data_IF_644360222456
#
_entry.id   IF_644360222456
#
_cell.length_a   1.000
_cell.length_b   1.000
_cell.length_c   1.000
_cell.angle_alpha   90.00
_cell.angle_beta   90.00
_cell.angle_gamma   90.00
#
_symmetry.space_group_name_H-M   'P 1'
#
loop_
_entity.id
_entity.type
_entity.pdbx_description
1 polymer ?
#
# COMPACT_ATOMS: atom_id res chain seq x y z
N UNK A 1 -10.89 -62.89 -9.27
CA UNK A 1 -10.98 -61.63 -9.51
C UNK A 1 -9.93 -60.90 -8.59
N UNK A 2 -8.88 -59.96 -8.94
CA UNK A 2 -8.01 -58.92 -8.09
C UNK A 2 -8.54 -57.62 -8.28
N UNK A 3 -8.91 -57.27 -6.66
CA UNK A 3 -9.56 -56.23 -6.79
C UNK A 3 -8.54 -54.69 -6.15
N UNK A 4 -8.12 -53.67 -6.80
CA UNK A 4 -7.44 -52.66 -6.08
C UNK A 4 -8.68 -52.09 -5.24
N UNK A 5 -8.43 -51.74 -4.12
CA UNK A 5 -9.00 -50.67 -3.37
C UNK A 5 -8.37 -49.55 -3.11
N UNK A 6 -8.40 -48.51 -3.54
CA UNK A 6 -7.85 -47.35 -2.61
C UNK A 6 -8.97 -46.46 -2.03
N UNK A 7 -8.35 -45.99 -0.81
CA UNK A 7 -8.95 -45.41 0.43
C UNK A 7 -8.47 -43.88 0.88
N UNK A 8 -9.66 -42.91 0.69
CA UNK A 8 -9.29 -41.47 0.13
C UNK A 8 -9.08 -41.09 1.59
N UNK A 9 -8.03 -39.98 1.50
CA UNK A 9 -7.84 -39.34 2.81
C UNK A 9 -8.39 -38.01 2.64
N UNK A 10 -8.15 -37.21 4.09
CA UNK A 10 -8.40 -36.06 4.00
C UNK A 10 -7.30 -35.26 3.69
N UNK A 11 -7.43 -33.86 2.98
CA UNK A 11 -6.84 -33.30 2.94
C UNK A 11 -5.51 -32.96 4.33
N UNK A 12 -4.13 -32.38 4.16
CA UNK A 12 -3.54 -32.25 5.12
C UNK A 12 -2.95 -30.93 4.86
N UNK A 13 -3.31 -29.87 5.99
CA UNK A 13 -2.75 -28.86 6.19
C UNK A 13 -1.64 -28.67 7.00
N UNK A 14 -0.17 -27.94 6.25
CA UNK A 14 0.87 -28.00 6.01
C UNK A 14 0.97 -27.08 7.54
N UNK A 15 0.40 -25.94 7.33
CA UNK A 15 0.23 -24.66 8.03
C UNK A 15 -0.59 -23.50 7.84
N UNK A 16 -0.79 -22.52 8.57
CA UNK A 16 -1.54 -21.12 8.30
C UNK A 16 -0.26 -20.13 8.06
N UNK A 17 -0.17 -19.39 7.19
CA UNK A 17 0.37 -18.15 7.34
C UNK A 17 -0.19 -16.66 7.15
N UNK A 18 0.24 -16.07 8.23
CA UNK A 18 -0.22 -14.83 8.76
C UNK A 18 0.91 -14.00 8.76
N UNK A 19 0.55 -13.02 8.73
CA UNK A 19 1.91 -11.52 8.66
C UNK A 19 2.10 -11.05 10.02
N UNK A 20 3.74 -10.93 10.49
CA UNK A 20 4.16 -11.14 11.88
C UNK A 20 3.28 -9.67 12.84
N UNK A 21 2.08 -8.99 11.98
CA UNK A 21 1.70 -8.02 13.08
C UNK A 21 0.31 -7.59 12.44
N UNK A 22 -0.43 -7.64 13.18
CA UNK A 22 -2.20 -7.76 12.45
C UNK A 22 -2.65 -6.50 13.19
N UNK A 23 -3.50 -5.63 12.40
CA UNK A 23 -3.89 -4.21 13.02
C UNK A 23 -5.38 -3.88 13.19
N UNK A 24 -5.97 -3.75 13.86
CA UNK A 24 -7.39 -3.48 14.19
C UNK A 24 -7.66 -2.78 12.54
N UNK A 25 -9.22 -2.77 12.20
CA UNK A 25 -9.39 -2.16 10.60
C UNK A 25 -8.67 -1.92 9.79
N UNK A 26 -7.58 -2.73 9.85
CA UNK A 26 -6.57 -3.24 8.34
C UNK A 26 -7.09 -4.40 7.86
N UNK A 27 -7.24 -4.73 6.42
CA UNK A 27 -7.40 -6.05 5.81
C UNK A 27 -6.25 -6.86 5.45
N UNK A 28 -6.26 -7.98 6.59
CA UNK A 28 -5.17 -9.16 6.84
C UNK A 28 -5.33 -10.34 5.64
N UNK A 29 -4.62 -10.42 4.39
CA UNK A 29 -3.98 -11.22 3.91
C UNK A 29 -4.07 -12.32 4.57
N UNK A 30 -4.93 -13.71 4.82
CA UNK A 30 -4.25 -15.25 5.54
C UNK A 30 -4.18 -16.51 4.17
N UNK A 31 -2.98 -17.07 4.50
CA UNK A 31 -2.67 -17.76 3.78
C UNK A 31 -2.75 -19.75 3.99
N UNK A 32 -3.48 -20.58 3.54
CA UNK A 32 -3.70 -21.70 4.21
C UNK A 32 -3.18 -22.69 3.11
N UNK A 33 -1.50 -23.47 3.51
CA UNK A 33 -0.63 -24.40 2.75
C UNK A 33 -1.53 -25.42 3.14
N UNK A 34 -2.20 -26.39 2.12
CA UNK A 34 -2.35 -27.63 1.88
C UNK A 34 -2.24 -28.12 1.24
N UNK A 35 -2.18 -29.54 1.14
CA UNK A 35 -1.99 -30.52 0.12
C UNK A 35 -3.01 -31.85 0.08
N UNK A 36 -3.15 -32.07 -0.98
CA UNK A 36 -4.18 -33.64 -0.92
C UNK A 36 -3.44 -34.64 -1.33
N UNK A 37 -3.44 -35.59 -1.26
CA UNK A 37 -2.45 -36.72 -1.86
C UNK A 37 -3.18 -37.57 -3.64
N UNK A 38 -4.70 -37.65 -3.28
CA UNK A 38 -5.35 -37.78 -4.55
C UNK A 38 -5.24 -36.72 -5.59
N UNK A 39 -5.65 -35.42 -5.20
CA UNK A 39 -5.07 -34.27 -5.97
C UNK A 39 -3.81 -34.53 -6.86
N UNK A 40 -2.87 -34.56 -5.87
CA UNK A 40 -1.45 -34.46 -6.26
C UNK A 40 -1.22 -35.97 -7.39
N UNK A 41 -1.88 -36.64 -6.85
CA UNK A 41 -1.64 -38.20 -7.80
C UNK A 41 -2.34 -38.29 -9.29
N UNK A 42 -3.25 -36.59 -9.50
CA UNK A 42 -4.39 -36.73 -10.16
C UNK A 42 -5.07 -37.90 -10.95
N UNK A 43 -5.32 -38.44 -9.74
CA UNK A 43 -6.63 -39.34 -9.39
C UNK A 43 -8.46 -38.81 -9.69
N UNK A 44 -8.69 -39.49 -10.73
CA UNK A 44 -10.08 -38.78 -10.48
C UNK A 44 -11.06 -40.03 -10.54
N UNK A 45 -11.91 -39.36 -9.25
CA UNK A 45 -12.81 -40.75 -8.72
C UNK A 45 -14.22 -40.73 -9.65
N UNK A 46 -15.06 -41.52 -10.23
CA UNK A 46 -16.46 -41.73 -10.84
C UNK A 46 -17.23 -42.50 -9.61
N UNK A 47 -18.46 -41.85 -9.07
CA UNK A 47 -19.50 -42.38 -8.27
C UNK A 47 -20.57 -43.02 -9.51
N UNK A 48 -20.80 -44.36 -9.38
CA UNK A 48 -21.89 -45.58 -9.74
C UNK A 48 -22.85 -44.96 -9.34
N UNK A 49 -24.12 -44.62 -10.01
CA UNK A 49 -25.31 -44.21 -9.60
C UNK A 49 -26.47 -45.43 -10.11
N UNK A 50 -25.82 -46.40 -10.68
CA UNK A 50 -26.91 -47.55 -11.00
C UNK A 50 -26.03 -48.70 -11.18
N UNK A 51 -25.45 -49.00 -10.13
CA UNK A 51 -25.26 -50.29 -9.35
C UNK A 51 -25.62 -51.86 -9.81
N UNK A 52 -26.96 -51.59 -10.44
CA UNK A 52 -27.59 -52.70 -10.19
C UNK A 52 -28.03 -53.39 -11.64
N UNK A 53 -27.02 -52.27 -12.91
CA UNK A 53 -26.93 -52.86 -14.32
C UNK A 53 -26.24 -53.57 -14.97
N UNK A 54 -25.44 -54.07 -13.83
CA UNK A 54 -24.29 -54.63 -14.14
C UNK A 54 -22.60 -54.96 -14.80
N UNK A 55 -22.90 -53.01 -15.02
CA UNK A 55 -21.82 -52.68 -15.58
C UNK A 55 -20.68 -52.49 -14.13
N UNK A 56 -19.31 -52.42 -14.99
CA UNK A 56 -17.94 -51.95 -13.72
C UNK A 56 -17.40 -51.41 -14.32
N UNK A 57 -17.88 -50.47 -15.56
CA UNK A 57 -16.92 -49.33 -16.46
C UNK A 57 -17.81 -47.85 -16.49
N UNK A 58 -18.46 -47.95 -16.17
CA UNK A 58 -19.70 -47.18 -16.09
C UNK A 58 -19.26 -45.54 -15.37
N UNK A 59 -19.36 -44.58 -16.39
CA UNK A 59 -18.69 -43.04 -15.12
C UNK A 59 -19.41 -42.14 -15.55
N UNK A 60 -20.84 -42.63 -14.24
CA UNK A 60 -22.17 -41.52 -14.16
C UNK A 60 -21.60 -39.98 -13.31
N UNK A 61 -20.96 -39.93 -12.39
CA UNK A 61 -20.92 -38.66 -12.15
C UNK A 61 -19.41 -38.91 -11.42
N UNK A 62 -18.53 -37.65 -12.08
CA UNK A 62 -17.41 -37.54 -11.96
C UNK A 62 -17.39 -36.64 -10.09
N UNK A 63 -16.65 -36.94 -9.38
CA UNK A 63 -16.38 -36.35 -7.51
C UNK A 63 -15.00 -35.43 -8.37
N UNK A 64 -15.45 -34.19 -8.08
CA UNK A 64 -14.31 -32.97 -7.90
C UNK A 64 -13.33 -33.15 -6.96
N UNK A 65 -12.13 -33.36 -7.85
CA UNK A 65 -10.97 -33.08 -6.96
C UNK A 65 -10.75 -31.55 -6.39
N UNK A 66 -11.36 -30.75 -6.66
CA UNK A 66 -11.31 -29.19 -6.14
C UNK A 66 -11.89 -28.76 -4.33
N UNK A 67 -10.64 -28.24 -3.82
CA UNK A 67 -10.62 -28.30 -2.45
C UNK A 67 -11.94 -27.10 -2.11
N UNK A 68 -12.72 -26.87 -1.05
CA UNK A 68 -13.60 -26.20 -0.12
C UNK A 68 -12.92 -25.48 0.83
N UNK A 69 -12.34 -24.51 0.42
CA UNK A 69 -11.48 -23.73 2.03
C UNK A 69 -13.07 -23.04 2.61
N UNK A 70 -13.29 -22.92 3.84
CA UNK A 70 -13.88 -22.61 4.67
C UNK A 70 -12.19 -21.94 6.28
N UNK A 71 -13.25 -20.70 6.20
CA UNK A 71 -12.57 -20.08 7.71
C UNK A 71 -13.99 -19.71 8.29
N UNK A 72 -12.69 -19.65 9.68
CA UNK A 72 -13.55 -19.09 11.03
C UNK A 72 -12.70 -17.95 11.35
N UNK A 73 -13.24 -16.64 11.43
CA UNK A 73 -12.32 -15.37 11.88
C UNK A 73 -11.99 -15.80 13.21
N UNK A 74 -13.27 -15.97 14.36
CA UNK A 74 -12.97 -16.04 15.69
C UNK A 74 -13.55 -16.93 16.47
N UNK A 75 -13.29 -18.45 16.94
CA UNK A 75 -13.37 -19.21 17.12
C UNK A 75 -14.18 -18.46 18.70
N UNK A 76 -13.94 -17.49 19.38
CA UNK A 76 -14.27 -17.00 20.87
C UNK A 76 -15.09 -16.21 20.95
N UNK A 77 -15.96 -15.43 19.14
CA UNK A 77 -16.88 -14.61 19.19
C UNK A 77 -17.76 -15.40 18.25
N UNK A 78 -18.97 -15.47 18.82
CA UNK A 78 -20.58 -15.52 18.18
C UNK A 78 -20.80 -14.82 17.25
N UNK A 79 -20.67 -14.42 15.89
CA UNK A 79 -21.22 -13.89 15.15
C UNK A 79 -22.59 -13.66 14.59
N UNK A 80 -22.74 -14.91 14.47
CA UNK A 80 -24.10 -15.00 13.85
C UNK A 80 -25.31 -14.68 14.99
N UNK A 81 -24.93 -14.80 16.03
CA UNK A 81 -25.81 -15.08 16.80
C UNK A 81 -26.44 -16.40 17.72
N UNK A 82 -26.34 -17.55 17.26
CA UNK A 82 -26.65 -18.98 17.01
C UNK A 82 -26.40 -19.26 18.07
N UNK A 83 -25.24 -18.83 19.38
CA UNK A 83 -25.14 -19.47 20.48
C UNK A 83 -23.71 -20.41 20.36
N UNK A 84 -23.66 -20.75 19.45
CA UNK A 84 -22.26 -21.43 19.15
C UNK A 84 -21.23 -20.20 18.50
N UNK A 85 -19.78 -20.78 18.95
CA UNK A 85 -18.76 -19.62 18.43
C UNK A 85 -17.98 -19.83 17.54
N UNK A 86 -17.96 -21.41 17.10
CA UNK A 86 -17.18 -21.63 16.28
C UNK A 86 -17.51 -22.66 15.10
N UNK A 87 -18.55 -21.53 14.55
CA UNK A 87 -19.38 -22.55 13.31
C UNK A 87 -20.01 -21.34 12.54
N UNK A 88 -19.16 -19.52 12.29
CA UNK A 88 -19.02 -18.61 11.79
C UNK A 88 -18.73 -18.47 10.11
N UNK A 89 -18.78 -19.99 9.80
CA UNK A 89 -17.98 -20.17 8.06
C UNK A 89 -18.15 -19.39 7.18
N UNK A 90 -17.14 -18.62 6.87
CA UNK A 90 -17.27 -17.95 5.62
C UNK A 90 -16.49 -18.55 4.73
N UNK A 91 -16.34 -18.42 2.99
CA UNK A 91 -15.40 -18.54 2.05
C UNK A 91 -14.85 -17.39 1.58
N UNK A 92 -13.56 -17.68 1.44
CA UNK A 92 -13.11 -16.50 0.55
C UNK A 92 -13.92 -15.91 -0.77
N UNK A 93 -13.61 -14.51 -0.95
CA UNK A 93 -13.81 -14.20 -2.31
C UNK A 93 -13.14 -13.80 -3.19
N UNK A 94 -11.56 -14.39 -2.82
CA UNK A 94 -10.20 -14.26 -3.57
C UNK A 94 -10.38 -15.42 -5.07
N UNK A 95 -9.54 -14.63 -5.56
CA UNK A 95 -9.22 -15.67 -6.85
C UNK A 95 -8.72 -16.85 -6.41
N UNK A 96 -7.89 -17.06 -5.75
CA UNK A 96 -7.47 -18.12 -4.86
C UNK A 96 -8.05 -18.80 -3.80
N UNK A 97 -8.37 -19.79 -3.90
CA UNK A 97 -9.32 -20.32 -2.79
C UNK A 97 -8.37 -20.36 -1.34
N UNK A 98 -7.33 -20.50 -1.18
CA UNK A 98 -6.71 -20.71 -0.41
C UNK A 98 -6.15 -19.40 0.25
N UNK A 99 -6.47 -18.50 -0.08
CA UNK A 99 -6.19 -16.81 0.35
C UNK A 99 -7.54 -16.51 0.57
N UNK A 100 -7.72 -15.96 2.18
CA UNK A 100 -8.27 -14.90 2.56
C UNK A 100 -8.11 -13.66 3.36
N UNK A 101 -9.24 -13.16 3.35
CA UNK A 101 -8.69 -11.11 3.76
C UNK A 101 -9.95 -11.02 4.93
N UNK A 102 -9.34 -11.00 5.79
CA UNK A 102 -10.18 -10.73 7.38
C UNK A 102 -9.93 -9.35 7.83
N UNK A 103 -10.77 -9.19 8.05
CA UNK A 103 -10.82 -7.41 9.23
C UNK A 103 -11.16 -7.91 10.44
N UNK A 104 -10.64 -7.24 11.80
CA UNK A 104 -11.15 -7.47 12.99
C UNK A 104 -11.37 -5.69 13.53
N UNK A 105 -12.49 -5.50 13.89
CA UNK A 105 -12.78 -4.53 14.71
C UNK A 105 -12.24 -4.16 15.51
N UNK A 106 -12.17 -4.71 16.71
CA UNK A 106 -11.38 -4.45 17.75
C UNK A 106 -9.89 -5.37 17.76
N UNK A 107 -8.97 -4.80 18.73
CA UNK A 107 -7.93 -5.02 19.13
C UNK A 107 -7.95 -6.42 20.52
N UNK A 108 -7.90 -7.53 20.26
CA UNK A 108 -8.29 -8.62 20.90
C UNK A 108 -6.82 -9.79 20.47
N UNK A 109 -6.99 -10.73 21.09
CA UNK A 109 -5.96 -11.96 21.18
C UNK A 109 -7.56 -13.01 20.23
N UNK A 110 -7.25 -13.43 18.91
CA UNK A 110 -8.20 -14.16 18.57
C UNK A 110 -7.77 -15.04 17.65
N UNK A 111 -8.47 -16.37 17.98
CA UNK A 111 -8.40 -17.69 17.01
C UNK A 111 -8.78 -18.32 15.93
N UNK A 112 -8.18 -17.98 15.11
CA UNK A 112 -8.61 -18.22 13.44
C UNK A 112 -8.56 -19.68 13.34
N UNK A 113 -9.83 -20.33 12.81
CA UNK A 113 -9.49 -21.75 12.34
C UNK A 113 -9.97 -21.73 10.99
N UNK A 114 -9.70 -22.74 10.44
CA UNK A 114 -9.76 -22.89 8.80
C UNK A 114 -10.36 -24.48 9.09
N UNK A 115 -10.66 -24.79 7.81
CA UNK A 115 -11.39 -26.23 7.40
C UNK A 115 -11.32 -26.39 5.85
N UNK A 116 -10.38 -27.33 5.35
CA UNK A 116 -10.74 -28.11 4.79
C UNK A 116 -10.88 -29.31 4.41
N UNK A 117 -11.88 -29.33 3.44
CA UNK A 117 -12.41 -30.41 2.27
C UNK A 117 -12.03 -30.57 1.13
N UNK A 118 -11.97 -32.14 0.54
CA UNK A 118 -12.09 -32.64 -0.95
C UNK A 118 -13.53 -32.93 -0.70
N UNK A 119 -13.62 -32.84 -2.21
CA UNK A 119 -15.18 -33.13 -3.27
C UNK A 119 -15.73 -34.78 -2.47
N UNK A 120 -15.11 -35.57 -2.07
CA UNK A 120 -15.43 -36.86 -1.11
C UNK A 120 -16.71 -36.33 0.05
N UNK A 121 -16.13 -35.21 0.31
CA UNK A 121 -16.60 -34.61 1.86
C UNK A 121 -15.61 -35.39 3.03
N UNK A 122 -14.50 -35.64 3.30
CA UNK A 122 -13.61 -35.37 4.06
C UNK A 122 -12.86 -34.32 4.34
N UNK A 123 -12.86 -33.70 5.60
CA UNK A 123 -12.14 -33.07 6.38
C UNK A 123 -11.01 -32.43 6.72
N UNK A 124 -9.98 -31.36 6.75
CA UNK A 124 -9.34 -31.68 8.17
C UNK A 124 -9.35 -29.77 8.59
N UNK A 125 -8.77 -30.10 9.64
CA UNK A 125 -8.92 -28.48 10.81
C UNK A 125 -7.82 -28.30 11.06
N UNK A 126 -7.48 -26.79 10.90
CA UNK A 126 -6.58 -25.96 11.38
C UNK A 126 -6.65 -25.13 12.38
N UNK A 127 -6.35 -24.33 13.20
CA UNK A 127 -6.26 -23.40 14.46
C UNK A 127 -4.56 -22.55 14.48
N UNK A 128 -4.72 -21.20 14.30
CA UNK A 128 -3.77 -20.37 14.48
C UNK A 128 -4.29 -19.50 15.25
N UNK A 129 -3.22 -19.01 16.60
CA UNK A 129 -3.33 -17.59 17.19
C UNK A 129 -2.93 -16.64 16.18
N UNK A 130 -3.74 -15.08 16.77
CA UNK A 130 -3.83 -14.10 16.37
C UNK A 130 -3.89 -13.52 17.42
N UNK A 131 -2.88 -12.33 17.19
CA UNK A 131 -2.70 -11.23 18.34
C UNK A 131 -3.17 -10.14 17.22
N UNK A 132 -4.32 -9.71 17.84
CA UNK A 132 -4.58 -7.90 16.70
C UNK A 132 -4.47 -6.73 17.63
N UNK A 133 -3.72 -6.09 16.88
CA UNK A 133 -2.87 -4.61 17.49
C UNK A 133 -4.15 -3.73 17.22
N UNK A 134 -4.21 -2.30 18.65
CA UNK A 134 -4.68 -1.67 17.90
C UNK A 134 -3.71 -0.57 17.00
N UNK A 135 -4.89 0.50 16.64
CA UNK A 135 -4.19 1.24 15.03
C UNK A 135 -3.00 1.83 15.38
N UNK A 136 -2.30 1.61 14.35
CA UNK A 136 -0.69 2.32 14.78
C UNK A 136 -1.00 3.77 14.78
N UNK A 137 -0.74 4.67 15.69
CA UNK A 137 -0.70 6.23 16.36
C UNK A 137 0.35 6.39 15.47
N UNK A 138 0.31 7.22 14.57
CA UNK A 138 1.20 8.29 13.97
C UNK A 138 2.35 8.34 14.19
N UNK A 139 3.15 7.92 14.06
CA UNK A 139 4.70 8.14 14.65
C UNK A 139 4.88 9.51 15.81
N UNK A 140 4.73 9.95 16.72
CA UNK A 140 4.03 11.41 17.15
C UNK A 140 5.31 11.99 16.68
N UNK A 141 4.92 12.97 15.85
CA UNK A 141 5.52 14.24 15.18
C UNK A 141 5.94 15.09 16.02
N UNK A 142 7.51 15.52 15.32
CA UNK A 142 8.14 16.81 16.46
C UNK A 142 7.27 18.26 16.65
N UNK A 143 5.75 18.14 15.69
CA UNK A 143 4.98 19.56 16.58
C UNK A 143 4.17 18.86 17.05
N UNK A 144 3.95 17.67 17.65
CA UNK A 144 2.94 16.87 18.67
C UNK A 144 3.12 17.55 19.70
N UNK A 145 4.24 18.06 20.14
CA UNK A 145 4.63 18.66 21.35
C UNK A 145 4.20 20.00 22.17
N UNK A 146 3.16 19.57 23.11
CA UNK A 146 3.12 20.71 23.63
C UNK A 146 3.58 21.99 24.31
N UNK A 147 3.45 23.21 24.56
CA UNK A 147 4.30 23.84 25.01
C UNK A 147 4.65 23.42 26.52
N UNK A 148 3.95 23.00 27.25
CA UNK A 148 3.79 22.39 28.55
C UNK A 148 5.06 21.17 28.34
N UNK A 149 4.89 20.08 28.01
CA UNK A 149 5.35 19.13 27.40
C UNK A 149 7.19 19.81 27.51
N UNK A 150 7.31 20.68 26.76
CA UNK A 150 8.80 21.02 26.06
C UNK A 150 9.18 21.75 27.56
N UNK A 151 8.60 22.70 27.83
CA UNK A 151 8.70 22.82 29.19
C UNK A 151 9.11 22.28 30.40
N UNK A 152 8.58 21.02 30.61
CA UNK A 152 8.72 19.69 31.38
C UNK A 152 9.67 19.27 30.93
N UNK A 153 9.76 18.90 30.08
CA UNK A 153 11.16 18.04 29.39
C UNK A 153 12.88 19.19 29.36
N UNK A 154 12.63 20.61 29.31
CA UNK A 154 13.75 21.57 29.57
C UNK A 154 13.70 21.38 30.83
N UNK A 155 12.60 21.22 32.32
CA UNK A 155 12.94 21.49 33.48
C UNK A 155 13.88 19.76 33.86
N UNK A 156 13.34 18.99 33.13
CA UNK A 156 14.03 17.54 33.68
C UNK A 156 14.84 17.08 33.09
N UNK A 157 15.42 17.39 32.11
CA UNK A 157 16.50 17.49 31.26
C UNK A 157 18.27 17.99 31.73
N UNK A 158 18.04 18.57 32.90
CA UNK A 158 18.77 19.15 33.80
C UNK A 158 20.26 19.66 33.10
N UNK A 159 21.26 19.72 33.80
CA UNK A 159 22.40 20.20 33.27
C UNK A 159 23.11 20.46 31.86
N UNK A 160 22.73 18.70 31.53
CA UNK A 160 22.99 18.52 30.15
C UNK A 160 22.29 19.28 28.95
N UNK A 161 21.25 19.50 29.15
CA UNK A 161 20.38 20.37 27.89
C UNK A 161 20.81 21.89 27.91
N UNK A 162 21.40 22.63 28.87
CA UNK A 162 22.10 23.29 28.76
C UNK A 162 23.57 23.30 27.91
N UNK A 163 24.06 21.87 28.24
CA UNK A 163 25.43 21.94 27.34
C UNK A 163 24.72 22.03 25.71
N UNK A 164 23.79 21.50 25.21
CA UNK A 164 23.08 21.36 24.07
C UNK A 164 23.16 22.29 23.16
N UNK A 165 22.53 22.95 24.17
CA UNK A 165 21.79 24.04 23.80
C UNK A 165 23.16 25.31 23.74
N UNK A 166 23.94 25.53 24.47
CA UNK A 166 24.98 26.04 23.72
C UNK A 166 26.14 26.10 23.25
N UNK A 167 25.83 24.22 22.53
CA UNK A 167 26.76 24.26 22.00
C UNK A 167 26.02 24.66 20.29
N UNK A 168 24.65 24.45 20.36
CA UNK A 168 24.21 24.68 19.30
C UNK A 168 23.75 26.59 19.09
N UNK A 169 23.85 27.09 19.96
CA UNK A 169 24.31 28.79 19.88
C UNK A 169 25.39 29.07 19.60
N UNK A 170 26.29 28.11 20.21
CA UNK A 170 27.67 28.41 19.44
C UNK A 170 28.10 28.17 17.85
N UNK A 171 27.59 27.24 17.58
CA UNK A 171 27.42 26.81 15.72
C UNK A 171 26.78 27.93 15.16
N UNK A 172 25.69 28.00 16.02
CA UNK A 172 24.94 29.30 14.69
C UNK A 172 25.69 30.15 15.12
N UNK A 173 26.23 31.05 16.25
CA UNK A 173 27.01 31.96 15.83
C UNK A 173 28.07 31.88 14.98
N UNK A 174 29.14 30.70 15.63
CA UNK A 174 30.17 30.22 14.28
C UNK A 174 29.57 30.62 12.72
N UNK A 175 28.43 29.47 12.48
CA UNK A 175 27.46 29.27 10.76
C UNK A 175 27.84 31.06 10.78
N UNK A 176 27.04 32.21 11.37
CA UNK A 176 26.59 33.48 10.93
C UNK A 176 28.30 33.97 11.46
N UNK A 177 29.29 33.83 11.69
CA UNK A 177 30.57 34.24 11.30
C UNK A 177 31.11 34.03 10.17
N UNK A 178 31.17 32.64 9.99
CA UNK A 178 31.83 32.17 8.51
C UNK A 178 31.18 32.97 7.23
N UNK A 179 29.69 32.94 7.38
CA UNK A 179 28.97 33.57 6.02
C UNK A 179 29.16 34.71 6.34
N UNK A 180 30.04 35.33 7.46
CA UNK A 180 30.24 37.17 7.06
C UNK A 180 31.43 37.31 6.63
N UNK A 181 32.49 36.34 6.68
CA UNK A 181 34.15 36.76 5.92
C UNK A 181 33.91 36.52 4.48
N UNK A 182 34.16 38.03 3.99
CA UNK A 182 33.95 37.71 2.95
C UNK A 182 35.59 36.46 2.00
N UNK A 183 34.81 35.85 1.37
CA UNK A 183 35.89 34.74 0.51
C UNK A 183 37.12 35.07 -0.47
N UNK A 184 37.99 34.49 -0.39
CA UNK A 184 39.26 35.65 -1.36
C UNK A 184 38.36 35.34 -2.65
N UNK A 185 37.82 35.11 -3.33
CA UNK A 185 36.56 35.30 -4.33
C UNK A 185 35.78 36.88 -4.30
N UNK A 186 35.59 36.94 -3.12
CA UNK A 186 35.16 38.12 -3.11
C UNK A 186 35.44 39.34 -2.84
N UNK A 187 36.38 38.99 -1.86
CA UNK A 187 38.01 40.27 -1.94
C UNK A 187 38.74 40.10 -3.38
N UNK A 188 38.63 39.64 -3.85
CA UNK A 188 39.63 40.23 -5.17
C UNK A 188 38.46 40.50 -6.48
N UNK A 189 36.69 40.00 -6.18
CA UNK A 189 36.04 40.46 -6.73
C UNK A 189 35.62 42.53 -6.36
N UNK A 190 35.46 42.74 -4.79
CA UNK A 190 35.89 43.74 -4.68
C UNK A 190 37.23 44.55 -5.26
N UNK A 191 38.49 43.92 -5.60
CA UNK A 191 39.57 44.77 -5.64
C UNK A 191 39.40 45.12 -7.80
N UNK A 192 38.89 43.83 -8.34
CA UNK A 192 38.70 44.10 -10.00
C UNK A 192 37.30 45.19 -9.85
N UNK A 193 36.25 45.38 -9.34
CA UNK A 193 35.39 46.49 -9.20
C UNK A 193 36.02 47.42 -8.70
N UNK A 194 37.10 48.32 -8.25
CA UNK A 194 37.34 49.18 -7.61
C UNK A 194 38.64 49.28 -8.94
N UNK A 195 38.76 48.42 -9.39
CA UNK A 195 40.10 48.96 -10.73
C UNK A 195 39.63 49.32 -12.13
N UNK A 196 37.97 48.19 -12.28
CA UNK A 196 36.95 48.72 -13.23
C UNK A 196 35.93 49.83 -12.21
N UNK A 197 35.91 51.13 -12.65
CA UNK A 197 35.12 52.13 -12.35
C UNK A 197 34.42 52.42 -13.00
N UNK A 198 33.52 50.73 -13.26
CA UNK A 198 32.18 51.20 -14.58
C UNK A 198 30.94 52.16 -13.83
N UNK A 199 30.67 52.83 -14.24
CA UNK A 199 29.22 53.56 -14.82
C UNK A 199 28.33 52.87 -14.19
N UNK A 200 27.81 52.88 -13.60
CA UNK A 200 26.42 51.72 -13.31
C UNK A 200 25.43 51.75 -14.34
N UNK A 201 25.32 50.72 -15.33
CA UNK A 201 24.54 50.53 -16.55
C UNK A 201 23.49 49.76 -15.72
N UNK A 202 22.56 50.86 -16.13
CA UNK A 202 21.25 50.43 -15.21
C UNK A 202 20.75 49.39 -16.30
N UNK A 203 20.22 48.30 -15.15
CA UNK A 203 18.71 47.30 -15.84
C UNK A 203 19.30 45.96 -17.02
N UNK A 204 20.06 45.54 -17.09
CA UNK A 204 19.59 44.09 -17.72
C UNK A 204 20.23 43.93 -19.20
N UNK A 205 21.49 43.20 -19.03
CA UNK A 205 22.06 42.52 -20.45
C UNK A 205 23.11 41.87 -20.17
N UNK A 206 22.50 40.41 -19.93
CA UNK A 206 23.90 39.21 -20.26
C UNK A 206 24.72 39.81 -21.75
N UNK A 207 25.97 40.71 -21.81
CA UNK A 207 26.62 40.68 -22.75
C UNK A 207 27.06 39.16 -22.97
N UNK A 208 25.86 38.29 -23.96
CA UNK A 208 26.61 37.02 -24.27
C UNK A 208 26.02 35.99 -25.34
N UNK A 209 24.59 36.17 -25.48
CA UNK A 209 24.05 34.77 -26.28
C UNK A 209 22.33 35.77 -26.42
N UNK A 210 22.19 35.63 -27.92
CA UNK A 210 21.04 36.02 -28.41
C UNK A 210 20.63 37.81 -28.39
N UNK A 211 21.30 38.33 -29.67
CA UNK A 211 20.55 39.81 -30.22
C UNK A 211 19.56 39.97 -31.10
N UNK A 212 18.69 38.70 -30.67
CA UNK A 212 17.35 38.22 -31.05
C UNK A 212 16.15 39.19 -30.26
N UNK A 213 15.96 40.51 -30.94
CA UNK A 213 14.75 40.96 -30.24
C UNK A 213 13.55 40.20 -30.74
N UNK A 214 12.69 39.75 -29.76
CA UNK A 214 11.85 38.77 -29.79
C UNK A 214 10.69 39.34 -31.25
N UNK A 215 10.22 38.40 -32.10
CA UNK A 215 9.34 38.37 -32.97
C UNK A 215 8.51 39.57 -32.35
N UNK A 216 7.88 40.36 -33.14
CA UNK A 216 6.79 42.04 -32.70
C UNK A 216 5.33 40.81 -32.66
N UNK A 217 5.02 40.78 -31.25
CA UNK A 217 4.21 40.84 -30.87
C UNK A 217 2.78 40.11 -31.62
N UNK A 218 1.81 39.13 -32.26
CA UNK A 218 1.03 39.03 -33.47
C UNK A 218 -0.13 40.25 -32.95
N UNK A 219 -0.52 41.23 -33.67
CA UNK A 219 -1.41 42.15 -33.62
C UNK A 219 -2.51 41.49 -33.53
N UNK A 220 -3.61 41.21 -32.66
CA UNK A 220 -5.09 40.88 -32.43
C UNK A 220 -5.31 42.10 -32.86
N UNK A 221 -6.05 42.14 -34.37
CA UNK A 221 -6.95 42.83 -34.95
C UNK A 221 -7.84 43.28 -34.03
N UNK A 222 -8.42 44.73 -34.08
CA UNK A 222 -9.61 44.96 -33.77
C UNK A 222 -10.85 44.58 -34.06
N UNK A 223 -11.81 44.83 -33.72
CA UNK A 223 -13.46 44.41 -34.11
C UNK A 223 -13.44 44.78 -35.77
N UNK A 224 -13.11 46.23 -35.89
CA UNK A 224 -13.04 46.95 -37.44
C UNK A 224 -12.10 46.50 -38.35
N UNK A 225 -11.17 45.96 -37.74
CA UNK A 225 -10.20 45.15 -38.96
C UNK A 225 -10.47 43.63 -39.22
N UNK A 226 -11.24 43.44 -38.23
CA UNK A 226 -11.54 41.78 -38.93
C UNK A 226 -12.76 41.69 -39.86
N UNK A 227 -13.39 43.11 -39.81
CA UNK A 227 -14.45 43.27 -41.29
C UNK A 227 -13.87 43.88 -42.43
N UNK A 228 -12.25 43.76 -42.63
CA UNK A 228 -12.01 43.89 -43.62
C UNK A 228 -11.50 43.59 -44.39
N UNK A 229 -11.63 43.15 -45.71
CA UNK A 229 -11.66 42.16 -46.53
C UNK A 229 -9.97 41.84 -46.74
N UNK A 230 -9.04 43.01 -46.64
CA UNK A 230 -7.35 43.19 -46.95
C UNK A 230 -7.11 42.51 -45.63
N UNK A 231 -7.12 42.56 -44.23
CA UNK A 231 -6.79 41.90 -42.94
C UNK A 231 -6.30 40.16 -43.29
N UNK A 232 -6.93 39.50 -44.18
CA UNK A 232 -6.66 38.06 -44.18
C UNK A 232 -7.40 37.43 -42.83
N UNK A 233 -8.01 38.30 -42.19
CA UNK A 233 -9.08 37.25 -40.80
C UNK A 233 -10.60 36.69 -41.74
N UNK A 234 -9.78 35.12 -42.06
CA UNK A 234 -11.14 34.08 -41.50
C UNK A 234 -11.94 34.30 -40.75
N UNK A 235 -13.31 35.21 -40.72
CA UNK A 235 -14.38 34.33 -39.96
C UNK A 235 -14.49 32.89 -40.06
N UNK A 236 -14.69 32.28 -38.93
CA UNK A 236 -15.36 30.58 -38.71
C UNK A 236 -16.46 30.47 -39.13
N UNK A 237 -17.37 29.57 -39.77
CA UNK A 237 -18.50 29.45 -40.26
C UNK A 237 -19.21 28.71 -39.35
N UNK A 238 -20.32 29.73 -38.43
CA UNK A 238 -21.41 28.96 -37.57
C UNK A 238 -22.02 28.19 -38.20
N UNK A 239 -21.91 26.55 -38.17
CA UNK A 239 -22.74 25.75 -39.07
C UNK A 239 -24.45 26.20 -38.13
N UNK A 240 -25.19 26.44 -38.56
CA UNK A 240 -26.88 26.50 -38.49
C UNK A 240 -27.54 25.22 -38.38
N UNK A 241 -27.50 24.96 -36.83
CA UNK A 241 -28.07 23.92 -36.78
C UNK A 241 -29.85 23.67 -37.45
#
# INVERSE_FOLDING_TARGET
AEFNIHIDAPPEIAGINLPDEVYEDFSTAVIVNVSDAESLADLVFYRDLNVLDGSNSDRDEAISNDLVVEWEQDILRDADGDEIVDNDWFVSTNTLVTLATVVWDEPTDAVLKVRVCDGMGLCDEAQADVTVLPEQDADPSLSDFSWDEWKSWMSDAGSDALGFIALILAALILGWLVMRQPNEIEEEAKQNAETYDVEHADDGGLLGMDHHSPPPAPKILSKQERRNDESGYIRPLRRRE
#
